data_IF_205227374744
#
_entry.id   IF_205227374744
#
_cell.length_a   1.000
_cell.length_b   1.000
_cell.length_c   1.000
_cell.angle_alpha   90.00
_cell.angle_beta   90.00
_cell.angle_gamma   90.00
#
_symmetry.space_group_name_H-M   'P 1'
#
loop_
_entity.id
_entity.type
_entity.pdbx_description
1 polymer ?
#
# COMPACT_ATOMS: atom_id res chain seq x y z
N UNK A 1 -7.80 9.98 28.56
CA UNK A 1 -6.55 10.00 27.45
C UNK A 1 -6.46 9.50 26.02
N UNK A 2 -6.86 10.36 25.08
CA UNK A 2 -6.55 9.39 23.80
C UNK A 2 -5.44 9.97 23.16
N UNK A 3 -4.41 9.35 23.95
CA UNK A 3 -3.02 9.93 22.25
C UNK A 3 -2.54 9.19 21.25
N UNK A 4 -3.96 8.11 20.86
CA UNK A 4 -3.77 6.77 20.11
C UNK A 4 -4.42 7.36 19.15
N UNK A 5 -3.82 7.50 17.76
CA UNK A 5 -4.80 7.43 16.18
C UNK A 5 -5.48 6.64 16.46
N UNK A 6 -6.68 6.55 16.35
CA UNK A 6 -8.23 5.51 16.27
C UNK A 6 -7.19 4.87 14.88
N UNK A 7 -6.91 4.99 13.50
CA UNK A 7 -6.40 4.64 12.65
C UNK A 7 -5.33 5.03 12.79
N UNK A 8 -4.37 3.96 11.63
CA UNK A 8 -2.66 3.94 11.10
C UNK A 8 -2.38 5.15 10.46
N UNK A 9 -1.95 6.18 10.51
CA UNK A 9 -1.48 7.26 9.23
C UNK A 9 -0.47 6.60 8.23
N UNK A 10 -0.84 7.02 6.99
CA UNK A 10 -0.36 7.09 5.89
C UNK A 10 0.87 8.06 6.22
N UNK A 11 2.21 7.35 5.98
CA UNK A 11 3.51 7.53 6.28
C UNK A 11 4.00 8.10 5.02
N UNK A 12 4.30 9.39 4.13
CA UNK A 12 5.48 9.24 3.01
C UNK A 12 6.43 9.94 2.92
N UNK A 13 7.33 8.67 2.53
CA UNK A 13 8.52 9.27 2.09
C UNK A 13 8.76 10.97 0.79
N UNK A 14 9.19 11.80 0.76
CA UNK A 14 8.89 12.38 0.18
C UNK A 14 9.69 12.39 -1.31
N UNK A 15 11.37 11.82 -0.78
CA UNK A 15 11.91 11.52 -2.03
C UNK A 15 11.51 9.81 -3.11
N UNK A 16 11.25 9.17 -2.11
CA UNK A 16 10.24 8.46 -2.96
C UNK A 16 9.23 8.66 -3.55
N UNK A 17 8.26 9.58 -3.15
CA UNK A 17 7.05 9.86 -3.97
C UNK A 17 8.13 11.18 -5.02
N UNK A 18 8.89 11.70 -4.88
CA UNK A 18 9.11 12.48 -6.16
C UNK A 18 9.76 11.61 -7.30
N UNK A 19 10.35 10.72 -6.82
CA UNK A 19 11.12 9.80 -8.18
C UNK A 19 10.12 8.55 -8.32
N UNK A 20 8.92 8.49 -7.74
CA UNK A 20 8.21 7.38 -8.46
C UNK A 20 6.66 8.03 -8.59
N UNK A 21 7.01 9.30 -8.16
CA UNK A 21 5.01 9.52 -7.69
C UNK A 21 4.51 9.28 -6.72
N UNK A 22 3.23 10.33 -6.39
CA UNK A 22 3.01 10.34 -5.06
C UNK A 22 2.00 8.78 -4.85
N UNK A 23 1.49 8.33 -5.69
CA UNK A 23 0.46 7.47 -5.58
C UNK A 23 1.21 6.06 -5.96
N UNK A 24 1.90 5.74 -6.25
CA UNK A 24 3.15 4.64 -7.02
C UNK A 24 3.96 4.74 -5.48
N UNK A 25 4.32 5.93 -4.63
CA UNK A 25 4.93 5.59 -3.25
C UNK A 25 3.87 5.56 -2.26
N UNK A 26 3.13 6.10 -1.98
CA UNK A 26 1.65 5.48 -1.15
C UNK A 26 1.79 3.91 -1.25
N UNK A 27 1.21 3.64 -2.48
CA UNK A 27 1.18 1.73 -2.60
C UNK A 27 2.04 1.22 -2.66
N UNK A 28 3.19 1.45 -2.66
CA UNK A 28 4.39 1.20 -2.09
C UNK A 28 4.90 0.73 -1.01
N UNK A 29 4.83 1.75 -0.38
CA UNK A 29 4.87 1.85 1.83
C UNK A 29 3.70 1.33 1.86
N UNK A 30 2.42 1.38 1.72
CA UNK A 30 1.38 0.09 1.90
C UNK A 30 1.95 -1.13 1.62
N UNK A 31 2.37 -1.61 0.41
CA UNK A 31 2.99 -3.10 0.39
C UNK A 31 4.59 -3.53 1.20
N UNK A 32 4.82 -2.35 1.76
CA UNK A 32 6.02 -2.61 2.35
C UNK A 32 5.36 -3.00 3.73
N UNK A 33 4.63 -2.17 4.27
CA UNK A 33 4.35 -2.28 5.75
C UNK A 33 3.27 -4.14 5.74
N UNK A 34 2.75 -4.27 4.75
CA UNK A 34 1.87 -5.91 4.61
C UNK A 34 3.13 -6.71 4.74
N UNK A 35 4.36 -6.65 3.99
CA UNK A 35 5.37 -7.34 4.20
C UNK A 35 5.97 -7.63 5.45
N UNK A 36 6.76 -6.56 6.15
CA UNK A 36 6.84 -6.71 7.04
C UNK A 36 6.75 -6.20 8.47
N UNK A 37 5.26 -5.60 8.57
CA UNK A 37 4.90 -6.06 9.82
C UNK A 37 3.16 -6.62 10.14
N UNK A 38 3.12 -7.75 9.42
CA UNK A 38 2.02 -8.10 9.27
C UNK A 38 2.37 -9.93 8.55
N UNK A 39 1.18 -11.03 9.35
CA UNK A 39 1.56 -11.89 8.82
C UNK A 39 0.97 -12.01 7.83
N UNK A 40 0.16 -11.42 6.89
CA UNK A 40 -0.57 -11.30 5.91
C UNK A 40 -0.26 -11.94 4.90
N UNK A 41 -0.44 -12.63 3.23
CA UNK A 41 -0.06 -13.19 2.44
C UNK A 41 0.69 -14.68 2.29
N UNK A 42 0.64 -15.41 1.06
CA UNK A 42 1.44 -16.50 1.38
C UNK A 42 2.43 -16.39 0.60
N UNK A 43 3.41 -17.48 1.37
CA UNK A 43 4.61 -17.47 1.64
C UNK A 43 4.95 -18.68 0.34
N UNK A 44 5.08 -18.80 -0.77
CA UNK A 44 6.00 -19.49 -1.24
C UNK A 44 7.49 -19.61 -2.27
N UNK A 45 7.93 -20.64 -2.13
CA UNK A 45 9.47 -20.51 -2.26
C UNK A 45 10.45 -19.66 -1.79
N UNK A 46 10.04 -19.33 -0.50
CA UNK A 46 10.60 -18.81 0.52
C UNK A 46 10.37 -16.80 0.05
N UNK A 47 9.20 -16.79 -0.70
CA UNK A 47 9.07 -15.46 -0.82
C UNK A 47 7.49 -15.20 -0.60
N UNK A 48 7.31 -13.99 0.39
CA UNK A 48 5.85 -13.61 0.55
C UNK A 48 5.73 -12.87 -0.30
N UNK A 49 4.18 -12.99 -0.71
CA UNK A 49 3.81 -12.61 -1.87
C UNK A 49 2.20 -11.88 -1.07
N UNK A 50 1.51 -10.67 -1.52
CA UNK A 50 0.75 -10.03 -1.10
C UNK A 50 -0.09 -10.28 -2.06
N UNK A 51 -1.86 -10.75 -2.18
CA UNK A 51 -2.70 -11.09 -2.58
C UNK A 51 -4.25 -10.77 -2.16
N UNK A 52 -4.39 -9.36 -3.10
CA UNK A 52 -6.11 -8.31 -2.70
C UNK A 52 -6.43 -8.60 -4.15
N UNK A 53 -7.70 -8.51 -3.41
CA UNK A 53 -8.58 -8.07 -4.87
C UNK A 53 -8.36 -6.74 -5.03
N UNK A 54 -9.16 -6.40 -5.99
CA UNK A 54 -9.40 -4.51 -6.38
C UNK A 54 -10.18 -3.93 -5.17
N UNK A 55 -11.21 -4.02 -4.56
CA UNK A 55 -12.28 -3.83 -3.85
C UNK A 55 -11.30 -3.84 -2.43
N UNK A 56 -10.73 -4.98 -2.02
CA UNK A 56 -10.00 -5.37 -0.82
C UNK A 56 -8.27 -3.99 -0.89
N UNK A 57 -8.19 -3.60 -1.93
CA UNK A 57 -7.05 -2.33 -2.39
C UNK A 57 -7.65 -0.95 -1.88
N UNK A 58 -9.05 -1.22 -2.10
CA UNK A 58 -10.14 0.57 -2.53
C UNK A 58 -10.25 0.54 -0.96
N UNK A 59 -10.25 -0.42 -0.01
CA UNK A 59 -10.52 -0.24 1.53
C UNK A 59 -9.24 0.40 1.98
N UNK A 60 -8.30 -0.19 1.26
CA UNK A 60 -6.88 0.68 2.23
C UNK A 60 -6.68 1.92 1.68
N UNK A 61 -7.37 2.29 0.40
CA UNK A 61 -7.11 3.39 -0.91
C UNK A 61 -8.59 4.16 -0.62
N UNK A 62 -9.41 4.55 0.71
CA UNK A 62 -10.46 4.91 0.12
C UNK A 62 -10.96 6.38 -0.39
N UNK A 63 -10.13 6.97 -0.58
CA UNK A 63 -10.04 8.09 -1.46
C UNK A 63 -9.05 7.88 -2.98
N UNK A 64 -8.94 6.61 -3.36
CA UNK A 64 -8.97 6.27 -4.75
C UNK A 64 -9.93 6.15 -5.63
N UNK A 65 -9.95 6.34 -6.52
CA UNK A 65 -10.88 5.41 -7.64
C UNK A 65 -10.36 4.12 -7.96
N UNK A 66 -11.35 2.91 -7.90
CA UNK A 66 -10.73 2.24 -9.37
C UNK A 66 -9.56 2.24 -10.68
N UNK A 67 -9.91 3.23 -11.21
CA UNK A 67 -9.39 3.77 -12.18
C UNK A 67 -7.84 4.24 -11.54
N UNK A 68 -7.42 4.40 -10.82
CA UNK A 68 -6.57 5.40 -10.20
C UNK A 68 -5.54 4.33 -9.23
N UNK A 69 -6.44 3.43 -8.83
CA UNK A 69 -5.80 2.55 -8.32
C UNK A 69 -5.27 1.46 -9.28
N UNK A 70 -5.68 1.09 -10.23
CA UNK A 70 -5.35 0.14 -11.73
C UNK A 70 -3.89 0.78 -12.49
N UNK A 71 -4.18 2.49 -12.52
CA UNK A 71 -3.25 3.25 -12.91
C UNK A 71 -1.93 3.29 -12.17
N UNK A 72 -1.82 3.33 -10.87
CA UNK A 72 -1.14 3.09 -9.90
C UNK A 72 -0.52 2.04 -9.82
N UNK A 73 -1.09 0.75 -9.89
CA UNK A 73 -0.05 -0.23 -9.77
C UNK A 73 0.02 -1.06 -11.29
N UNK A 74 -0.28 -0.36 -12.53
CA UNK A 74 -0.04 -0.48 -13.47
C UNK A 74 1.98 0.12 -13.89
N UNK A 75 2.19 1.82 -13.44
CA UNK A 75 3.15 2.10 -12.83
C UNK A 75 3.96 2.29 -12.17
N UNK A 76 4.17 0.79 -11.20
CA UNK A 76 4.68 0.22 -10.53
C UNK A 76 5.45 -0.65 -10.96
N UNK A 77 5.58 -1.06 -12.12
CA UNK A 77 6.06 -2.12 -13.09
C UNK A 77 7.81 -1.83 -13.62
#
# INVERSE_FOLDING_TARGET
>A
MSLLMPSRPIVINPDLAYSIGLNEAIALQQLNYWLQETNSGLERDGVRWIYNTTEQWLEQFPFWSESTLKRTFTRLK
#
